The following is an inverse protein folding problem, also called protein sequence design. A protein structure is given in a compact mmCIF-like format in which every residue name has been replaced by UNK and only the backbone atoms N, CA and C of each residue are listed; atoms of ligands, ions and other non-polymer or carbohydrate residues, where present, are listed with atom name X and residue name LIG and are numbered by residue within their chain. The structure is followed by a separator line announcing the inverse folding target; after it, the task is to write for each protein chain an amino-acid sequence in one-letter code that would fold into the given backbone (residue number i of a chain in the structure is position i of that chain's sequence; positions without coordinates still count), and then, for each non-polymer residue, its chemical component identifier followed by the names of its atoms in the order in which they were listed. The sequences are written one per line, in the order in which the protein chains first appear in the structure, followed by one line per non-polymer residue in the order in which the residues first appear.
data_IF_060841929138
#
_entry.id   IF_060841929138
#
_cell.length_a   1.000
_cell.length_b   1.000
_cell.length_c   1.000
_cell.angle_alpha   90.00
_cell.angle_beta   90.00
_cell.angle_gamma   90.00
#
_symmetry.space_group_name_H-M   'P 1'
#
loop_
_entity.id
_entity.type
_entity.pdbx_description
1 polymer ?
#
# COMPACT_ATOMS: atom_id res chain seq x y z
N UNK A 1 -21.01 5.74 -10.12
CA UNK A 1 -20.52 5.87 -10.86
C UNK A 1 -18.76 6.65 -10.63
N UNK A 2 -17.72 5.55 -10.62
CA UNK A 2 -16.28 5.86 -10.64
C UNK A 2 -15.86 6.45 -11.61
N UNK A 3 -15.43 7.64 -11.45
CA UNK A 3 -15.04 8.59 -12.30
C UNK A 3 -13.59 7.45 -12.65
N UNK A 4 -13.39 6.88 -13.81
CA UNK A 4 -12.20 6.34 -14.62
C UNK A 4 -10.72 7.15 -14.81
N UNK A 5 -10.89 8.71 -14.33
CA UNK A 5 -10.25 10.08 -14.30
C UNK A 5 -9.56 10.19 -12.85
N UNK A 6 -10.66 9.48 -11.83
CA UNK A 6 -9.81 9.84 -10.37
C UNK A 6 -9.20 9.41 -10.46
N UNK A 7 -8.47 8.10 -10.40
CA UNK A 7 -6.93 7.18 -10.22
C UNK A 7 -6.05 7.57 -10.90
N UNK A 8 -6.15 7.69 -12.15
CA UNK A 8 -5.27 8.33 -12.95
C UNK A 8 -4.87 10.12 -12.68
N UNK A 9 -5.03 10.82 -11.88
CA UNK A 9 -4.78 11.96 -10.84
C UNK A 9 -4.68 11.90 -9.71
N UNK A 10 -4.84 11.07 -9.55
CA UNK A 10 -4.51 10.52 -7.62
C UNK A 10 -3.32 10.85 -7.28
N UNK A 11 -2.61 11.25 -5.93
CA UNK A 11 -1.82 10.85 -5.24
C UNK A 11 -0.98 9.57 -5.94
N UNK A 12 0.45 9.21 -5.76
CA UNK A 12 1.39 8.06 -6.01
C UNK A 12 0.72 7.32 -4.60
N UNK A 13 0.66 7.63 -3.32
CA UNK A 13 0.26 6.70 -2.27
C UNK A 13 -0.92 6.26 -2.91
N UNK A 14 -1.82 7.03 -3.17
CA UNK A 14 -3.29 6.13 -3.12
C UNK A 14 -3.17 5.42 -4.37
N UNK A 15 -2.65 5.79 -5.51
CA UNK A 15 -2.87 4.61 -6.62
C UNK A 15 -1.71 3.77 -6.21
N UNK A 16 -1.06 3.91 -5.73
CA UNK A 16 -0.06 2.30 -4.72
C UNK A 16 -0.84 1.95 -4.18
N UNK A 17 -2.08 2.17 -2.93
CA UNK A 17 -2.82 1.62 -1.81
C UNK A 17 -3.92 0.81 -2.55
N UNK A 18 -4.15 1.29 -3.77
CA UNK A 18 -5.50 0.82 -4.48
C UNK A 18 -4.77 -0.01 -5.26
N UNK A 19 -3.86 -0.31 -5.80
CA UNK A 19 -2.73 -1.23 -6.77
C UNK A 19 -2.74 -2.73 -5.77
N UNK A 20 -1.74 -2.52 -4.41
CA UNK A 20 -1.95 -3.26 -3.20
C UNK A 20 -3.28 -4.16 -2.79
N UNK A 21 -4.39 -3.39 -2.81
CA UNK A 21 -5.45 -3.79 -2.52
C UNK A 21 -5.66 -4.64 -3.51
N UNK A 22 -6.00 -4.25 -4.40
CA UNK A 22 -5.83 -5.53 -5.73
C UNK A 22 -5.25 -7.14 -5.74
N UNK A 23 -3.70 -6.21 -5.46
CA UNK A 23 -3.22 -7.55 -5.40
C UNK A 23 -3.69 -8.44 -4.14
N UNK A 24 -3.27 -8.03 -2.87
CA UNK A 24 -3.62 -8.62 -1.56
C UNK A 24 -5.67 -9.54 -2.05
N UNK A 25 -6.31 -8.65 -2.71
CA UNK A 25 -7.67 -9.44 -3.31
C UNK A 25 -7.51 -10.70 -4.50
N UNK A 26 -6.88 -10.39 -4.87
CA UNK A 26 -6.64 -11.19 -6.34
C UNK A 26 -5.64 -12.59 -5.49
N UNK A 27 -4.71 -12.35 -4.42
CA UNK A 27 -4.59 -13.52 -4.00
C UNK A 27 -5.39 -14.17 -2.37
N UNK A 28 -6.51 -13.48 -2.71
CA UNK A 28 -7.49 -14.14 -1.46
C UNK A 28 -6.88 -14.18 0.01
N UNK A 29 -6.10 -13.15 0.28
CA UNK A 29 -5.01 -13.05 1.61
C UNK A 29 -6.54 -12.39 2.25
N UNK A 30 -6.23 -12.77 3.76
CA UNK A 30 -7.41 -12.81 4.65
C UNK A 30 -6.95 -11.23 5.11
N UNK A 31 -7.76 -10.13 4.58
CA UNK A 31 -7.43 -8.80 5.39
C UNK A 31 -6.57 -8.59 7.17
N UNK A 32 -6.87 -9.96 8.39
CA UNK A 32 -6.24 -9.45 9.13
C UNK A 32 -4.79 -10.00 8.91
N UNK A 33 -4.53 -10.92 8.19
CA UNK A 33 -2.83 -11.14 8.27
C UNK A 33 -2.44 -9.97 6.78
N UNK A 34 -3.10 -9.38 5.94
CA UNK A 34 -3.04 -8.08 5.45
C UNK A 34 -2.00 -7.24 6.15
N UNK A 35 -3.10 -6.63 6.99
CA UNK A 35 -2.89 -5.41 7.76
C UNK A 35 -1.44 -5.68 8.79
N UNK A 36 -0.91 -7.33 8.93
CA UNK A 36 -0.47 -7.73 10.44
C UNK A 36 1.19 -7.60 9.17
N UNK A 37 0.82 -7.96 7.65
CA UNK A 37 2.22 -8.00 6.66
C UNK A 37 2.41 -6.25 6.39
N UNK A 38 1.48 -5.60 6.05
CA UNK A 38 1.70 -4.03 6.29
C UNK A 38 1.98 -3.18 7.29
N UNK A 39 2.14 -3.49 8.51
CA UNK A 39 2.90 -3.34 9.63
C UNK A 39 4.12 -3.59 9.70
N UNK A 40 4.69 -4.80 9.18
CA UNK A 40 6.26 -5.12 9.23
C UNK A 40 6.54 -4.47 7.95
N UNK A 41 6.42 -4.62 7.11
CA UNK A 41 6.61 -3.43 5.36
C UNK A 41 6.92 -2.08 5.77
N UNK A 42 5.56 -1.56 6.93
CA UNK A 42 5.90 0.08 7.05
C UNK A 42 6.85 0.29 8.05
N UNK A 43 7.05 -0.66 8.90
CA UNK A 43 8.02 -0.23 10.27
C UNK A 43 9.68 -0.54 9.60
N UNK A 44 9.61 -1.73 8.10
CA UNK A 44 10.85 -1.83 7.68
C UNK A 44 11.62 -0.54 6.80
N UNK A 45 10.27 0.62 6.16
CA UNK A 45 10.56 1.17 5.57
C UNK A 45 10.90 2.57 6.45
N UNK A 46 10.50 2.82 7.27
CA UNK A 46 10.11 3.65 8.27
C UNK A 46 11.61 3.75 9.36
N UNK A 47 12.45 2.25 8.91
CA UNK A 47 13.82 2.17 9.70
C UNK A 47 14.69 2.68 8.39
N UNK A 48 14.31 1.75 6.96
CA UNK A 48 15.85 2.64 5.62
C UNK A 48 15.43 4.19 5.91
N UNK A 49 14.29 4.56 5.98
CA UNK A 49 14.48 6.10 6.13
C UNK A 49 15.41 7.00 7.43
N UNK A 50 15.38 6.03 8.59
CA UNK A 50 15.94 6.65 9.76
C UNK A 50 17.21 6.03 9.29
N UNK A 51 17.79 5.16 9.09
CA UNK A 51 19.17 5.09 8.48
C UNK A 51 19.49 6.06 7.11
N UNK A 52 18.87 6.27 6.24
CA UNK A 52 19.00 7.40 5.22
C UNK A 52 19.17 8.91 6.20
N UNK A 53 18.65 9.12 7.21
CA UNK A 53 19.17 10.33 7.36
C UNK A 53 20.23 10.26 8.95
N UNK A 54 21.08 9.36 8.52
CA UNK A 54 22.54 8.95 9.97
C UNK A 54 23.35 9.23 9.42
#
# INVERSE_FOLDING_TARGET
MSDPNSLENAPEEVKLAVDLIYLLESNQIDPEVALKALDIVKSDLENQLAERSS
#
